data_IF_875378988696
#
_entry.id   IF_875378988696
#
_cell.length_a   1.000
_cell.length_b   1.000
_cell.length_c   1.000
_cell.angle_alpha   90.00
_cell.angle_beta   90.00
_cell.angle_gamma   90.00
#
_symmetry.space_group_name_H-M   'P 1'
#
loop_
_entity.id
_entity.type
_entity.pdbx_description
1 polymer ?
#
# COMPACT_ATOMS: atom_id res chain seq x y z
N UNK A 1 -44.74 21.38 -19.82
CA UNK A 1 -43.61 20.65 -20.66
C UNK A 1 -42.34 21.02 -19.80
N UNK A 2 -42.35 19.96 -18.80
CA UNK A 2 -40.83 20.07 -18.26
C UNK A 2 -40.04 20.12 -19.29
N UNK A 3 -38.98 21.03 -19.28
CA UNK A 3 -37.52 21.23 -20.24
C UNK A 3 -36.83 19.48 -19.24
N UNK A 4 -36.99 18.37 -20.21
CA UNK A 4 -35.44 17.48 -20.02
C UNK A 4 -34.77 18.21 -20.10
N UNK A 5 -33.86 18.89 -19.00
CA UNK A 5 -32.58 19.00 -19.04
C UNK A 5 -31.76 18.13 -20.03
N UNK A 6 -31.67 18.72 -21.13
CA UNK A 6 -30.64 17.77 -21.99
C UNK A 6 -29.30 17.37 -21.35
N UNK A 7 -29.33 16.21 -20.85
CA UNK A 7 -28.12 15.71 -20.47
C UNK A 7 -26.70 16.08 -21.48
N UNK A 8 -25.60 16.83 -21.06
CA UNK A 8 -24.60 17.00 -22.00
C UNK A 8 -23.91 15.64 -22.27
N UNK A 9 -23.11 15.78 -23.64
CA UNK A 9 -23.01 14.37 -23.72
C UNK A 9 -21.50 14.96 -24.90
N UNK A 10 -20.74 13.82 -25.24
CA UNK A 10 -19.96 13.55 -25.85
C UNK A 10 -19.98 12.59 -27.00
N UNK A 11 -19.89 12.74 -28.69
CA UNK A 11 -19.71 11.55 -29.08
C UNK A 11 -17.92 11.14 -29.17
N UNK A 12 -18.25 9.51 -29.67
CA UNK A 12 -16.96 8.99 -30.20
C UNK A 12 -17.62 7.63 -30.86
N UNK A 13 -16.87 7.63 -31.98
CA UNK A 13 -17.52 6.20 -32.85
C UNK A 13 -19.06 6.33 -33.11
N UNK A 14 -19.55 7.54 -33.71
CA UNK A 14 -20.96 7.31 -33.49
C UNK A 14 -21.76 6.99 -32.32
N UNK A 15 -21.36 6.60 -30.70
CA UNK A 15 -21.70 6.61 -29.78
C UNK A 15 -21.78 7.87 -28.87
N UNK A 16 -23.10 8.34 -27.95
CA UNK A 16 -23.44 9.37 -27.25
C UNK A 16 -23.04 8.75 -25.94
N UNK A 17 -21.95 9.51 -25.07
CA UNK A 17 -21.41 9.31 -23.88
C UNK A 17 -22.43 10.44 -22.65
N UNK A 18 -22.79 9.98 -22.49
CA UNK A 18 -23.64 10.90 -20.94
C UNK A 18 -23.63 11.49 -20.26
N UNK A 19 -22.81 12.64 -19.70
CA UNK A 19 -22.46 13.01 -18.07
C UNK A 19 -23.51 13.24 -17.29
N UNK A 20 -23.19 12.46 -16.23
CA UNK A 20 -24.25 12.26 -15.23
C UNK A 20 -23.51 12.53 -13.92
N UNK A 21 -24.06 13.61 -13.37
CA UNK A 21 -23.37 14.22 -11.93
C UNK A 21 -22.28 14.89 -12.11
N UNK A 22 -21.57 15.40 -13.12
CA UNK A 22 -20.98 16.29 -13.37
C UNK A 22 -19.74 14.94 -14.16
N UNK A 23 -20.02 13.83 -14.26
CA UNK A 23 -19.00 12.93 -14.37
C UNK A 23 -19.20 12.42 -15.81
N UNK A 24 -18.14 12.32 -16.88
CA UNK A 24 -18.02 11.67 -17.80
C UNK A 24 -17.11 10.15 -17.10
N UNK A 25 -18.09 9.45 -18.25
CA UNK A 25 -16.96 7.88 -18.20
C UNK A 25 -16.78 7.60 -19.73
N UNK A 26 -15.97 7.91 -20.05
CA UNK A 26 -14.96 7.37 -21.58
C UNK A 26 -15.25 5.72 -21.93
N UNK A 27 -15.59 5.18 -22.77
CA UNK A 27 -15.28 3.28 -23.02
C UNK A 27 -13.75 2.99 -23.29
N UNK A 28 -13.21 2.02 -22.73
CA UNK A 28 -11.98 1.34 -22.41
C UNK A 28 -10.83 1.37 -23.93
N UNK A 29 -12.10 1.64 -25.26
CA UNK A 29 -11.66 2.03 -26.81
C UNK A 29 -11.32 3.46 -27.17
N UNK A 30 -11.24 4.07 -26.77
CA UNK A 30 -11.29 5.50 -26.91
C UNK A 30 -9.25 5.31 -27.00
N UNK A 31 -9.16 5.72 -27.92
CA UNK A 31 -7.54 5.64 -28.36
C UNK A 31 -7.32 7.20 -28.04
N UNK A 32 -7.77 8.32 -28.61
CA UNK A 32 -7.33 9.71 -28.25
C UNK A 32 -8.29 10.46 -28.02
N UNK A 33 -8.16 11.59 -27.26
CA UNK A 33 -9.39 12.75 -26.39
C UNK A 33 -9.59 13.54 -27.28
N UNK A 34 -8.73 14.09 -28.21
CA UNK A 34 -8.87 14.59 -29.59
C UNK A 34 -10.22 13.90 -30.54
N UNK A 35 -10.24 13.23 -30.41
CA UNK A 35 -11.43 12.11 -31.23
C UNK A 35 -12.84 12.20 -30.38
N UNK A 36 -12.57 12.79 -28.93
CA UNK A 36 -14.23 12.70 -28.82
C UNK A 36 -14.71 14.12 -28.48
N UNK A 37 -15.70 14.08 -29.69
CA UNK A 37 -16.29 15.12 -30.09
C UNK A 37 -16.99 15.94 -29.15
N UNK A 38 -16.98 17.12 -28.71
CA UNK A 38 -17.10 17.73 -27.38
C UNK A 38 -16.99 17.94 -26.35
N UNK A 39 -16.19 17.03 -26.47
CA UNK A 39 -15.20 17.14 -24.60
C UNK A 39 -14.85 18.40 -24.32
N UNK A 40 -14.09 19.04 -25.13
CA UNK A 40 -13.29 20.50 -24.82
C UNK A 40 -15.04 21.39 -24.42
N UNK A 41 -15.75 21.00 -24.61
CA UNK A 41 -17.23 21.83 -24.54
C UNK A 41 -17.78 21.59 -23.01
N UNK A 42 -17.38 20.42 -22.52
CA UNK A 42 -17.96 19.91 -21.09
C UNK A 42 -16.61 21.25 -19.68
N UNK A 43 -17.32 22.30 -19.90
CA UNK A 43 -16.63 23.15 -18.95
C UNK A 43 -16.90 23.11 -17.28
N UNK A 44 -17.83 22.43 -17.16
CA UNK A 44 -18.39 22.33 -15.73
C UNK A 44 -17.98 20.56 -15.64
N UNK A 45 -17.37 19.89 -16.41
CA UNK A 45 -16.98 18.68 -15.80
C UNK A 45 -16.38 18.44 -14.61
N UNK A 46 -16.68 17.56 -13.65
CA UNK A 46 -15.99 17.72 -12.16
C UNK A 46 -15.29 16.67 -12.44
N UNK A 47 -15.48 15.25 -13.33
CA UNK A 47 -14.68 14.09 -13.51
C UNK A 47 -15.14 13.60 -14.70
N UNK A 48 -13.78 12.98 -15.11
CA UNK A 48 -13.22 12.17 -16.02
C UNK A 48 -12.67 11.11 -16.01
N UNK A 49 -13.11 9.77 -16.30
CA UNK A 49 -12.75 8.40 -16.17
C UNK A 49 -12.66 7.78 -17.70
N UNK A 50 -11.70 7.29 -17.47
CA UNK A 50 -11.47 6.34 -18.84
C UNK A 50 -11.03 5.02 -17.98
N UNK A 51 -11.02 4.09 -18.81
CA UNK A 51 -10.03 3.10 -18.31
C UNK A 51 -10.07 2.04 -19.05
N UNK A 52 -9.33 1.57 -19.91
CA UNK A 52 -8.73 0.72 -21.35
C UNK A 52 -7.50 1.47 -21.33
N UNK A 53 -6.76 -0.22 -22.12
CA UNK A 53 -5.40 -0.45 -22.73
C UNK A 53 -5.12 1.38 -24.25
N UNK A 54 -6.24 1.64 -24.74
CA UNK A 54 -6.36 1.95 -25.98
C UNK A 54 -5.61 3.99 -26.11
N UNK A 55 -5.93 4.14 -24.79
CA UNK A 55 -5.57 5.59 -24.61
C UNK A 55 -3.92 6.26 -24.50
N UNK A 56 -3.68 7.39 -25.26
CA UNK A 56 -2.42 7.40 -25.80
C UNK A 56 -1.85 8.47 -25.44
N UNK A 57 -2.61 9.38 -25.09
CA UNK A 57 -2.21 10.73 -24.70
C UNK A 57 -3.14 11.29 -23.77
N UNK A 58 -2.55 12.40 -23.02
CA UNK A 58 -3.47 13.34 -22.08
C UNK A 58 -3.44 14.91 -23.39
N UNK A 59 -4.46 15.30 -23.51
CA UNK A 59 -4.36 16.55 -24.40
C UNK A 59 -6.05 16.74 -24.58
N UNK A 60 -6.07 17.77 -24.91
CA UNK A 60 -7.76 18.50 -25.15
C UNK A 60 -8.47 18.71 -23.54
N UNK A 61 -7.64 18.92 -22.58
CA UNK A 61 -8.19 19.25 -21.25
C UNK A 61 -8.22 20.38 -20.80
N UNK A 62 -7.66 21.29 -21.43
CA UNK A 62 -7.40 22.71 -21.27
C UNK A 62 -8.30 24.32 -20.70
N UNK A 63 -9.47 23.28 -21.04
CA UNK A 63 -10.93 24.34 -21.06
C UNK A 63 -11.77 23.76 -20.21
N UNK A 64 -11.44 22.08 -19.30
CA UNK A 64 -12.06 21.75 -18.00
C UNK A 64 -12.14 22.16 -17.06
N UNK A 65 -11.39 23.57 -16.57
CA UNK A 65 -11.02 23.99 -15.80
C UNK A 65 -11.87 23.87 -14.18
N UNK A 66 -12.67 23.38 -14.48
CA UNK A 66 -13.27 22.72 -13.38
C UNK A 66 -13.41 20.96 -12.96
N UNK A 67 -12.77 20.85 -13.58
CA UNK A 67 -12.27 19.23 -13.58
C UNK A 67 -11.64 19.18 -11.83
N UNK A 68 -12.07 18.42 -10.94
CA UNK A 68 -11.68 17.97 -9.48
C UNK A 68 -10.82 16.50 -9.75
N UNK A 69 -11.61 15.62 -10.67
CA UNK A 69 -10.92 13.99 -10.26
C UNK A 69 -11.10 14.06 -12.08
N UNK A 70 -9.13 13.02 -12.26
CA UNK A 70 -8.87 12.30 -13.74
C UNK A 70 -8.62 11.35 -13.27
N UNK A 71 -9.09 9.89 -13.69
CA UNK A 71 -8.88 8.43 -13.07
C UNK A 71 -8.49 8.20 -14.86
N UNK A 72 -7.39 7.96 -15.52
CA UNK A 72 -6.82 7.46 -16.15
C UNK A 72 -6.11 5.89 -15.96
N UNK A 73 -7.49 4.75 -15.96
CA UNK A 73 -7.03 3.23 -15.55
C UNK A 73 -6.39 2.70 -16.69
N UNK A 74 -5.36 1.63 -16.32
CA UNK A 74 -4.94 1.01 -17.54
C UNK A 74 -4.16 1.36 -18.67
N UNK A 75 -4.15 2.54 -18.91
CA UNK A 75 -3.78 3.55 -20.05
C UNK A 75 -1.96 3.43 -20.40
N UNK A 76 -1.98 2.38 -20.74
CA UNK A 76 -0.56 1.55 -21.01
C UNK A 76 0.20 2.30 -22.09
N UNK A 77 -0.42 2.71 -23.48
CA UNK A 77 0.09 3.94 -24.00
C UNK A 77 0.44 5.25 -23.66
N UNK A 78 0.02 5.65 -22.80
CA UNK A 78 0.05 6.95 -21.74
C UNK A 78 1.52 6.71 -21.16
N UNK A 79 2.47 7.69 -21.96
CA UNK A 79 3.93 7.59 -21.86
C UNK A 79 4.31 8.90 -20.79
N UNK A 80 3.72 9.81 -21.34
CA UNK A 80 4.13 11.81 -19.97
C UNK A 80 2.91 11.95 -19.62
N UNK A 81 2.95 12.16 -18.47
CA UNK A 81 2.35 13.16 -17.88
C UNK A 81 2.50 14.80 -18.52
N UNK A 82 1.60 15.01 -18.87
CA UNK A 82 1.55 16.88 -19.81
C UNK A 82 0.34 17.07 -20.06
N UNK A 83 0.49 18.58 -19.83
CA UNK A 83 -0.67 19.06 -20.47
C UNK A 83 -2.12 19.10 -19.44
N UNK A 84 -1.47 19.31 -18.44
CA UNK A 84 -2.11 19.82 -17.27
C UNK A 84 -2.35 20.50 -16.19
N UNK A 85 -1.68 21.67 -17.00
CA UNK A 85 -1.02 22.76 -16.02
C UNK A 85 -2.09 23.54 -15.55
N UNK A 86 -3.18 23.87 -16.55
CA UNK A 86 -4.29 24.19 -16.76
C UNK A 86 -5.28 24.02 -15.61
N UNK A 87 -5.57 22.42 -15.26
CA UNK A 87 -6.16 22.06 -14.43
C UNK A 87 -5.97 21.86 -12.87
N UNK A 88 -6.01 23.22 -12.15
CA UNK A 88 -5.28 23.98 -11.12
C UNK A 88 -6.37 23.52 -10.05
N UNK A 89 -7.63 23.05 -10.74
CA UNK A 89 -8.81 22.61 -9.09
C UNK A 89 -8.43 21.33 -9.02
N UNK A 90 -7.51 20.23 -10.07
CA UNK A 90 -7.34 18.59 -9.65
C UNK A 90 -7.35 18.77 -8.26
N UNK A 91 -7.94 17.48 -7.84
CA UNK A 91 -8.06 16.90 -6.33
C UNK A 91 -7.89 15.50 -5.85
N UNK A 92 -7.81 15.01 -7.33
CA UNK A 92 -7.62 13.47 -7.68
C UNK A 92 -6.79 13.25 -9.11
N UNK A 93 -5.30 12.75 -8.66
CA UNK A 93 -5.03 12.50 -9.82
C UNK A 93 -4.57 10.91 -10.18
N UNK A 94 -5.21 9.77 -11.16
CA UNK A 94 -5.47 8.42 -10.67
C UNK A 94 -4.75 7.85 -12.54
N UNK A 95 -3.36 7.89 -12.47
CA UNK A 95 -2.71 7.56 -13.61
C UNK A 95 -2.29 5.80 -13.43
N UNK A 96 -2.81 4.98 -12.77
CA UNK A 96 -2.39 3.64 -12.25
C UNK A 96 -2.72 2.48 -13.50
N UNK A 97 -1.87 2.09 -13.96
CA UNK A 97 -1.94 1.45 -14.75
C UNK A 97 -1.64 2.24 -16.36
N UNK A 98 -0.87 3.53 -16.24
CA UNK A 98 -0.10 4.03 -17.61
C UNK A 98 1.60 3.33 -17.28
N UNK A 99 1.85 3.28 -18.40
CA UNK A 99 3.29 3.65 -18.56
C UNK A 99 4.25 4.95 -18.32
N UNK A 100 3.63 5.42 -17.16
CA UNK A 100 4.46 6.69 -17.37
C UNK A 100 6.16 7.12 -17.36
N UNK A 101 6.66 7.91 -18.03
CA UNK A 101 8.67 7.65 -17.84
C UNK A 101 8.52 8.99 -17.89
N UNK A 102 8.18 10.35 -18.48
CA UNK A 102 7.77 11.92 -17.87
C UNK A 102 7.04 12.19 -17.17
N UNK A 103 7.27 13.01 -16.45
CA UNK A 103 5.98 13.98 -15.43
C UNK A 103 6.68 15.39 -15.88
N UNK A 104 5.59 16.23 -16.56
CA UNK A 104 5.74 17.60 -16.41
C UNK A 104 4.72 18.13 -15.89
N UNK A 105 4.80 19.72 -15.25
CA UNK A 105 3.83 20.61 -14.85
C UNK A 105 3.18 19.98 -13.30
N UNK A 106 3.74 18.79 -12.60
CA UNK A 106 2.84 18.66 -11.81
C UNK A 106 2.74 19.61 -10.73
N UNK A 107 4.01 20.29 -9.99
CA UNK A 107 3.83 21.44 -9.21
C UNK A 107 2.98 22.64 -9.46
N UNK A 108 2.25 22.62 -10.37
CA UNK A 108 1.15 23.19 -10.60
C UNK A 108 -0.13 22.79 -10.14
N UNK A 109 -0.30 21.82 -9.69
CA UNK A 109 -1.59 21.04 -9.37
C UNK A 109 -1.83 21.26 -7.96
N UNK A 110 -2.11 22.60 -7.42
CA UNK A 110 -1.38 22.51 -5.56
C UNK A 110 -2.70 22.32 -5.22
N UNK A 111 -3.98 21.69 -5.40
CA UNK A 111 -5.48 21.43 -4.90
C UNK A 111 -5.03 19.79 -4.67
N UNK A 112 -3.82 19.08 -5.41
CA UNK A 112 -3.92 17.97 -5.03
C UNK A 112 -4.08 17.14 -4.18
N UNK A 113 -5.20 16.10 -3.51
CA UNK A 113 -5.05 15.89 -2.90
C UNK A 113 -4.66 14.15 -2.44
N UNK A 114 -4.61 13.53 -3.75
CA UNK A 114 -4.75 12.22 -4.15
C UNK A 114 -3.68 12.27 -5.03
N UNK A 115 -2.76 11.45 -5.02
CA UNK A 115 -2.06 11.11 -6.57
C UNK A 115 -1.49 10.03 -6.34
N UNK A 116 -1.85 9.25 -7.72
CA UNK A 116 -1.57 7.67 -7.82
C UNK A 116 -1.09 7.43 -9.06
N UNK A 117 0.42 7.14 -9.05
CA UNK A 117 1.01 6.21 -9.92
C UNK A 117 1.13 4.83 -9.64
N UNK A 118 1.42 3.75 -10.80
CA UNK A 118 1.77 2.65 -10.74
C UNK A 118 1.42 1.48 -11.88
N UNK A 119 2.19 1.06 -12.36
CA UNK A 119 2.00 0.54 -13.64
C UNK A 119 1.96 -0.97 -13.21
N UNK A 120 1.10 -1.99 -13.61
CA UNK A 120 0.71 -3.71 -13.57
C UNK A 120 0.95 -4.41 -14.77
N UNK A 121 1.91 -3.62 -15.09
CA UNK A 121 2.64 -4.27 -16.63
C UNK A 121 3.48 -4.45 -16.44
N UNK A 122 4.21 -5.87 -17.30
CA UNK A 122 5.38 -6.13 -17.20
C UNK A 122 6.60 -5.75 -17.10
N UNK A 123 6.75 -4.38 -16.91
CA UNK A 123 8.07 -3.38 -17.54
C UNK A 123 7.92 -2.45 -16.16
N UNK A 124 7.01 -2.24 -15.55
CA UNK A 124 6.75 -1.33 -14.14
C UNK A 124 6.94 0.28 -15.35
N UNK A 125 7.11 1.27 -14.41
CA UNK A 125 7.10 2.72 -14.86
C UNK A 125 8.99 3.25 -14.49
N UNK A 126 9.59 3.32 -15.15
CA UNK A 126 10.94 3.87 -15.91
C UNK A 126 11.54 5.21 -14.38
N UNK A 127 10.40 5.65 -14.03
CA UNK A 127 10.78 6.87 -12.74
C UNK A 127 11.65 7.02 -11.70
N UNK A 128 12.45 6.97 -12.02
CA UNK A 128 13.63 7.42 -10.89
C UNK A 128 13.51 8.66 -10.16
N UNK A 129 13.21 9.28 -10.64
CA UNK A 129 12.45 10.78 -9.27
C UNK A 129 11.26 11.38 -9.81
N UNK A 130 10.18 12.04 -8.84
CA UNK A 130 9.47 13.15 -9.10
C UNK A 130 10.19 14.41 -8.92
N UNK A 131 9.64 15.77 -9.67
CA UNK A 131 9.81 16.48 -9.88
C UNK A 131 8.67 17.54 -9.50
N UNK A 132 8.77 18.47 -8.29
CA UNK A 132 7.32 19.56 -8.26
C UNK A 132 6.13 19.02 -7.41
N UNK A 133 6.70 18.10 -6.38
CA UNK A 133 5.97 17.56 -5.55
C UNK A 133 6.11 18.10 -4.33
N UNK A 134 7.23 19.20 -3.39
CA UNK A 134 7.11 20.14 -2.90
C UNK A 134 6.17 21.10 -2.62
N UNK A 135 5.61 21.23 -3.31
CA UNK A 135 4.94 22.65 -4.43
C UNK A 135 2.88 21.98 -3.48
N UNK A 136 3.10 20.29 -3.52
CA UNK A 136 1.63 19.73 -3.43
C UNK A 136 1.30 19.74 -1.96
N UNK A 137 1.35 20.90 -1.02
CA UNK A 137 1.15 21.18 0.21
C UNK A 137 0.00 20.28 0.69
N UNK A 138 -1.30 20.30 0.27
CA UNK A 138 -2.66 19.47 0.38
C UNK A 138 -2.67 17.87 0.13
N UNK A 139 -1.45 17.31 -0.30
CA UNK A 139 -1.57 16.05 -0.36
C UNK A 139 -1.30 14.62 0.50
N UNK A 140 -2.66 13.75 0.27
CA UNK A 140 -3.14 13.12 1.94
C UNK A 140 -2.56 11.62 1.42
N UNK A 141 -2.22 11.81 0.04
CA UNK A 141 -2.31 9.67 -0.14
C UNK A 141 -1.16 10.22 -1.70
N UNK A 142 -0.26 9.52 -1.43
CA UNK A 142 0.96 9.79 -2.59
C UNK A 142 1.46 8.20 -2.75
N UNK A 143 0.83 7.72 -3.97
CA UNK A 143 1.94 6.00 -4.90
C UNK A 143 2.28 6.10 -5.51
N UNK A 144 3.09 5.49 -5.30
CA UNK A 144 4.11 4.75 -6.92
C UNK A 144 4.33 3.83 -6.50
N UNK A 145 3.98 3.18 -6.73
CA UNK A 145 3.66 1.62 -7.11
C UNK A 145 4.70 1.07 -8.37
N UNK A 146 5.45 0.23 -8.03
CA UNK A 146 6.18 -0.55 -9.50
C UNK A 146 6.88 0.62 -10.41
N UNK A 147 8.10 1.29 -9.51
CA UNK A 147 8.68 2.08 -10.22
C UNK A 147 10.20 1.78 -9.96
N UNK A 148 11.51 2.49 -10.75
CA UNK A 148 12.81 2.37 -10.53
C UNK A 148 12.88 3.48 -8.99
N UNK A 149 12.40 4.43 -8.39
CA UNK A 149 12.99 5.12 -7.25
C UNK A 149 13.81 4.67 -6.27
N UNK A 150 15.43 5.13 -6.01
CA UNK A 150 15.98 4.88 -5.68
C UNK A 150 15.90 5.86 -4.12
N UNK A 151 15.56 6.76 -3.96
CA UNK A 151 15.13 7.78 -3.08
C UNK A 151 14.31 8.59 -3.66
N UNK A 152 13.53 9.37 -3.01
CA UNK A 152 12.77 10.25 -2.81
C UNK A 152 12.82 11.25 -1.99
N UNK A 153 12.58 12.52 -2.98
CA UNK A 153 12.80 13.96 -2.56
C UNK A 153 11.46 14.76 -2.70
N UNK A 154 11.87 16.09 -2.40
CA UNK A 154 10.57 16.93 -2.11
C UNK A 154 9.26 16.71 -1.43
N UNK A 155 9.16 15.77 -0.31
CA UNK A 155 8.37 15.35 0.64
C UNK A 155 8.15 16.13 1.87
N UNK A 156 9.67 17.30 2.28
CA UNK A 156 9.72 18.06 3.16
C UNK A 156 8.51 19.17 3.61
N UNK A 157 7.49 19.27 2.38
CA UNK A 157 6.30 20.04 2.84
C UNK A 157 5.08 19.45 2.55
N UNK A 158 5.17 18.47 2.71
CA UNK A 158 3.47 17.50 2.56
C UNK A 158 3.37 16.94 3.69
N UNK A 159 3.04 18.29 4.63
CA UNK A 159 2.52 18.15 6.15
C UNK A 159 1.51 17.14 6.41
N UNK A 160 0.49 17.11 5.15
CA UNK A 160 -1.32 17.12 5.38
C UNK A 160 -1.20 15.19 4.67
N UNK A 161 0.22 14.61 4.40
CA UNK A 161 0.25 13.32 3.63
C UNK A 161 0.27 12.65 4.96
N UNK A 162 -0.45 11.12 4.49
CA UNK A 162 -1.20 10.53 5.50
C UNK A 162 -0.61 8.63 5.21
N UNK A 163 -1.06 8.67 3.77
CA UNK A 163 -0.60 7.68 2.57
C UNK A 163 0.50 7.22 2.01
N UNK A 164 1.50 6.60 2.31
CA UNK A 164 2.76 6.83 1.56
C UNK A 164 2.94 5.54 0.75
N UNK A 165 3.16 4.96 -0.10
CA UNK A 165 3.24 3.90 -1.09
C UNK A 165 4.28 3.50 -1.87
N UNK A 166 5.40 3.04 -1.59
CA UNK A 166 6.69 3.32 -2.72
C UNK A 166 7.08 1.44 -2.68
N UNK A 167 6.17 0.76 -2.56
CA UNK A 167 6.09 -1.44 -2.62
C UNK A 167 6.96 -1.14 -4.42
N UNK A 168 7.48 -2.40 -4.61
CA UNK A 168 7.96 -2.14 -5.70
C UNK A 168 9.12 -1.57 -6.22
N UNK A 169 10.00 -0.60 -5.95
CA UNK A 169 10.70 0.02 -6.21
C UNK A 169 12.24 -0.48 -6.09
N UNK A 170 13.59 0.88 -6.03
CA UNK A 170 15.06 0.47 -5.87
C UNK A 170 15.46 0.99 -4.48
N UNK A 171 14.44 1.28 -3.54
CA UNK A 171 15.01 2.19 -2.13
C UNK A 171 15.97 1.20 -1.77
N UNK A 172 17.09 1.52 -0.88
CA UNK A 172 18.10 0.31 -0.20
C UNK A 172 17.63 1.50 1.20
N UNK A 173 17.55 2.94 1.45
CA UNK A 173 17.10 3.19 2.55
C UNK A 173 16.24 3.95 2.80
N UNK A 174 15.62 3.64 4.19
CA UNK A 174 14.22 4.03 4.58
C UNK A 174 14.63 6.34 5.16
N UNK A 175 14.42 7.36 4.09
CA UNK A 175 15.16 8.40 4.07
C UNK A 175 14.07 9.21 3.34
N UNK A 176 13.97 10.36 3.49
CA UNK A 176 13.45 11.66 2.59
C UNK A 176 11.33 11.72 3.38
N UNK A 177 11.54 11.06 4.52
CA UNK A 177 10.18 10.72 4.93
C UNK A 177 10.14 11.35 6.50
N UNK A 178 11.49 11.89 6.91
CA UNK A 178 11.48 12.27 8.54
C UNK A 178 10.56 13.39 8.96
N UNK A 179 10.29 14.20 8.02
CA UNK A 179 9.48 15.12 8.51
C UNK A 179 8.01 15.41 8.35
N UNK A 180 7.54 13.95 7.88
CA UNK A 180 5.73 13.55 7.47
C UNK A 180 5.17 13.35 9.00
N UNK A 181 4.70 14.59 9.90
CA UNK A 181 4.13 14.03 11.19
C UNK A 181 2.92 13.70 11.03
N UNK A 182 1.95 13.80 10.31
CA UNK A 182 0.93 12.94 9.96
C UNK A 182 0.41 12.10 9.25
N UNK A 183 1.99 10.91 9.27
CA UNK A 183 1.84 10.10 8.01
C UNK A 183 1.09 8.75 9.03
N UNK A 184 0.51 8.10 8.64
CA UNK A 184 -0.29 7.17 9.33
C UNK A 184 0.07 5.84 8.73
N UNK A 185 -0.11 5.40 7.11
CA UNK A 185 0.60 4.44 6.65
C UNK A 185 1.49 4.58 5.81
N UNK A 186 2.80 3.44 5.51
CA UNK A 186 3.79 3.64 4.86
C UNK A 186 4.25 2.36 4.67
N UNK A 187 4.04 2.11 3.25
CA UNK A 187 4.42 0.69 2.19
C UNK A 187 5.51 0.99 1.40
N UNK A 188 6.39 -0.06 1.87
CA UNK A 188 7.95 -0.36 1.58
C UNK A 188 8.05 -1.27 0.91
N UNK A 189 7.40 -2.32 0.47
CA UNK A 189 6.98 -3.60 0.36
C UNK A 189 7.83 -3.62 -1.21
N UNK A 190 8.86 -4.77 -1.65
CA UNK A 190 9.24 -5.56 -2.55
C UNK A 190 10.76 -3.97 -3.26
N UNK A 191 11.55 -3.86 -1.86
CA UNK A 191 12.54 -2.88 -2.42
C UNK A 191 13.79 -3.76 -2.09
N UNK A 192 15.01 -3.11 -2.02
CA UNK A 192 16.16 -3.50 -1.44
C UNK A 192 16.37 -2.95 0.04
N UNK A 193 15.65 -2.61 0.98
CA UNK A 193 16.35 -2.38 2.41
C UNK A 193 16.74 -3.26 2.89
N UNK A 194 17.92 -2.53 3.90
CA UNK A 194 19.01 -3.65 4.88
C UNK A 194 18.51 -3.27 6.32
N UNK A 195 17.98 -2.06 6.32
CA UNK A 195 17.89 -1.76 7.55
C UNK A 195 16.79 -0.77 8.14
N UNK A 196 15.89 -1.21 9.23
CA UNK A 196 14.95 -0.08 9.60
C UNK A 196 15.30 1.15 10.18
N UNK A 197 15.87 2.42 9.53
CA UNK A 197 16.32 3.19 10.67
C UNK A 197 15.26 4.55 9.93
N UNK A 198 15.40 5.78 10.39
CA UNK A 198 14.36 6.91 10.15
C UNK A 198 13.18 7.04 10.63
N UNK A 199 12.41 6.21 11.33
CA UNK A 199 10.99 6.80 11.10
C UNK A 199 10.97 7.05 12.58
N UNK A 200 11.75 7.27 13.34
CA UNK A 200 11.78 8.29 14.62
C UNK A 200 10.90 9.42 15.18
N UNK A 201 10.55 9.82 13.84
CA UNK A 201 10.00 10.98 13.91
C UNK A 201 8.19 11.05 13.32
N UNK A 202 7.65 9.36 13.20
CA UNK A 202 6.49 9.49 12.28
C UNK A 202 5.99 8.83 13.54
N UNK A 203 5.38 9.60 14.55
CA UNK A 203 4.98 9.61 15.31
C UNK A 203 3.46 9.00 15.30
N UNK A 204 2.82 9.39 14.33
CA UNK A 204 1.56 8.82 14.00
C UNK A 204 1.10 7.88 12.88
N UNK A 205 2.26 6.83 12.83
CA UNK A 205 2.14 5.94 12.07
C UNK A 205 1.78 4.44 12.74
N UNK A 206 0.66 4.26 12.18
CA UNK A 206 -0.16 3.16 12.41
C UNK A 206 -0.23 1.64 11.75
N UNK A 207 0.34 2.12 10.61
CA UNK A 207 0.90 0.41 9.64
C UNK A 207 2.09 0.64 8.81
N UNK A 208 2.96 -0.24 9.06
CA UNK A 208 4.24 -0.07 8.28
C UNK A 208 4.11 -1.57 7.81
N UNK A 209 4.29 -1.18 6.49
CA UNK A 209 4.61 -3.09 5.91
C UNK A 209 6.26 -2.28 4.63
N UNK A 210 7.19 -3.11 5.45
CA UNK A 210 8.22 -3.50 4.59
C UNK A 210 8.68 -5.04 4.43
N UNK A 211 7.80 -5.22 3.79
CA UNK A 211 7.62 -6.69 3.36
C UNK A 211 8.49 -6.91 1.91
N UNK A 212 9.43 -8.37 1.34
CA UNK A 212 10.35 -8.62 0.94
C UNK A 212 11.50 -7.48 0.50
N UNK A 213 12.21 -7.51 1.42
CA UNK A 213 13.41 -6.50 1.47
C UNK A 213 14.42 -7.52 1.88
N UNK A 214 15.63 -6.76 2.74
CA UNK A 214 16.82 -7.65 2.65
C UNK A 214 16.68 -7.40 4.57
N UNK A 215 15.95 -7.11 5.17
CA UNK A 215 16.48 -6.59 6.45
C UNK A 215 16.59 -8.06 7.46
N UNK A 216 17.76 -7.51 8.22
CA UNK A 216 18.02 -8.99 9.19
C UNK A 216 17.95 -8.32 10.23
N UNK A 217 17.74 -7.54 11.09
CA UNK A 217 17.55 -7.06 12.71
C UNK A 217 16.06 -6.43 12.34
N UNK A 218 15.03 -6.06 13.44
CA UNK A 218 14.15 -5.35 13.60
C UNK A 218 14.58 -4.47 14.96
N UNK A 219 15.14 -2.78 14.58
CA UNK A 219 15.54 -2.13 14.80
C UNK A 219 14.97 -0.73 14.33
N UNK A 220 14.66 0.08 14.96
CA UNK A 220 13.96 1.70 14.78
C UNK A 220 12.88 1.73 14.61
N UNK A 221 12.72 0.77 15.56
CA UNK A 221 11.08 0.94 15.57
C UNK A 221 10.22 1.46 17.01
N UNK A 222 11.11 1.32 17.93
CA UNK A 222 11.06 1.43 19.51
C UNK A 222 10.26 3.20 19.85
N UNK A 223 10.38 3.81 18.83
CA UNK A 223 9.60 5.00 19.23
C UNK A 223 7.98 5.34 18.82
N UNK A 224 7.63 3.87 17.57
CA UNK A 224 6.21 4.18 16.92
C UNK A 224 5.62 3.49 17.91
N UNK A 225 4.68 4.60 18.88
CA UNK A 225 3.95 3.86 19.82
C UNK A 225 2.79 3.50 19.55
N UNK A 226 2.22 3.97 18.24
CA UNK A 226 0.93 3.92 17.92
C UNK A 226 1.03 2.67 16.66
N UNK A 227 1.89 2.13 16.60
CA UNK A 227 1.92 1.22 15.54
C UNK A 227 0.88 0.18 16.03
N UNK A 228 -0.04 0.20 14.62
CA UNK A 228 -1.15 -1.36 15.57
C UNK A 228 -0.98 -2.55 14.12
N UNK A 229 -0.39 -2.33 12.80
CA UNK A 229 -0.04 -3.35 12.26
C UNK A 229 1.40 -3.41 11.44
N UNK A 230 2.41 -4.18 11.66
CA UNK A 230 3.53 -4.36 10.87
C UNK A 230 4.11 -5.56 10.40
N UNK A 231 4.03 -5.60 8.95
CA UNK A 231 4.49 -6.59 7.88
C UNK A 231 5.88 -6.43 7.35
N UNK A 232 6.59 -7.43 8.25
CA UNK A 232 8.25 -7.27 7.55
C UNK A 232 8.32 -9.24 7.10
N UNK A 233 7.46 -9.78 6.14
CA UNK A 233 7.20 -10.57 5.92
C UNK A 233 8.50 -10.84 4.49
N UNK A 234 8.64 -12.12 3.97
CA UNK A 234 9.93 -12.26 2.78
C UNK A 234 11.09 -11.42 3.02
N UNK A 235 11.97 -11.42 5.14
CA UNK A 235 12.76 -10.61 4.71
C UNK A 235 14.21 -11.74 5.21
N UNK A 236 14.98 -11.11 6.10
CA UNK A 236 16.29 -12.04 6.64
C UNK A 236 16.65 -12.25 7.78
N UNK A 237 14.97 -11.70 8.83
CA UNK A 237 15.03 -11.56 10.39
C UNK A 237 15.36 -13.08 11.11
N UNK A 238 16.66 -12.62 12.04
CA UNK A 238 16.58 -14.22 12.77
C UNK A 238 15.92 -14.33 13.93
N UNK A 239 15.81 -12.82 14.50
CA UNK A 239 15.29 -12.66 16.07
C UNK A 239 14.59 -11.86 16.29
N UNK A 240 13.44 -11.80 17.03
CA UNK A 240 12.63 -11.34 17.49
C UNK A 240 12.25 -10.13 18.51
N UNK A 241 13.40 -8.86 18.43
CA UNK A 241 13.75 -8.18 19.12
C UNK A 241 13.33 -6.60 18.65
N UNK A 242 13.20 -5.34 20.05
CA UNK A 242 13.11 -4.82 18.83
C UNK A 242 11.31 -4.09 19.23
N UNK A 243 10.34 -4.82 19.62
CA UNK A 243 9.12 -4.88 20.12
C UNK A 243 8.88 -4.21 21.41
N UNK A 244 10.08 -3.80 22.33
CA UNK A 244 9.62 -3.08 23.57
C UNK A 244 8.49 -2.32 23.69
N UNK A 245 8.18 -1.48 23.08
CA UNK A 245 7.60 -0.20 22.80
C UNK A 245 6.61 -0.07 22.09
N UNK A 246 6.10 -1.61 21.80
CA UNK A 246 5.24 -1.74 20.50
C UNK A 246 3.79 -2.07 20.94
N UNK A 247 3.33 -1.93 22.49
CA UNK A 247 2.31 -2.03 23.24
C UNK A 247 0.56 -2.27 22.53
N UNK A 248 0.79 -1.35 21.08
CA UNK A 248 -0.63 -0.96 20.69
C UNK A 248 -0.68 -2.24 19.30
N UNK A 249 0.50 -2.93 19.47
CA UNK A 249 0.52 -4.14 18.09
C UNK A 249 -0.47 -5.02 18.21
N UNK A 250 -1.27 -5.02 16.83
CA UNK A 250 -2.63 -5.96 16.85
C UNK A 250 -1.97 -7.18 15.79
N UNK A 251 -1.89 -6.17 14.67
CA UNK A 251 -1.10 -7.22 13.68
C UNK A 251 0.46 -7.76 13.43
N UNK A 252 1.27 -8.49 13.51
CA UNK A 252 2.82 -8.82 13.10
C UNK A 252 2.46 -9.93 11.96
N UNK A 253 3.37 -9.51 10.81
CA UNK A 253 3.08 -10.60 10.00
C UNK A 253 5.14 -10.63 9.69
N UNK A 254 5.70 -11.91 10.11
CA UNK A 254 6.80 -12.08 9.71
C UNK A 254 6.73 -13.75 8.99
N UNK A 255 6.24 -13.78 8.26
CA UNK A 255 6.28 -15.30 7.04
C UNK A 255 7.66 -14.84 6.59
N UNK A 256 8.28 -16.26 5.92
CA UNK A 256 9.10 -16.33 5.22
C UNK A 256 10.22 -15.46 5.48
N UNK A 257 10.75 -15.79 6.97
CA UNK A 257 12.23 -14.84 7.82
C UNK A 257 12.96 -16.42 7.90
N UNK A 258 13.97 -16.21 9.09
CA UNK A 258 14.59 -17.28 9.52
C UNK A 258 14.65 -17.06 11.16
N UNK A 259 13.44 -17.12 11.32
CA UNK A 259 12.90 -16.70 12.83
C UNK A 259 13.64 -18.59 13.51
N UNK A 260 14.06 -18.73 14.30
CA UNK A 260 14.54 -19.60 15.56
C UNK A 260 13.66 -19.72 17.14
N UNK A 261 13.40 -18.70 17.07
CA UNK A 261 12.80 -18.73 18.50
C UNK A 261 11.58 -17.85 18.48
N UNK A 262 10.95 -17.75 20.14
CA UNK A 262 10.15 -16.31 19.94
C UNK A 262 10.22 -15.57 21.02
N UNK A 263 11.69 -15.51 21.50
CA UNK A 263 12.34 -14.70 22.54
C UNK A 263 11.72 -13.05 21.87
N UNK A 264 11.29 -12.58 22.88
CA UNK A 264 11.03 -10.84 22.89
C UNK A 264 9.40 -10.54 22.33
N UNK A 265 8.87 -11.57 21.96
CA UNK A 265 7.04 -11.15 21.68
C UNK A 265 5.98 -11.20 23.13
N UNK A 266 6.68 -11.31 23.97
CA UNK A 266 6.30 -11.13 25.33
C UNK A 266 5.68 -9.88 25.89
N UNK A 267 6.36 -8.87 24.81
CA UNK A 267 5.65 -7.43 25.14
C UNK A 267 4.42 -7.04 24.38
N UNK A 268 4.26 -8.13 23.51
CA UNK A 268 3.04 -7.81 22.38
C UNK A 268 1.73 -8.03 23.01
N UNK A 269 1.51 -7.26 24.22
CA UNK A 269 0.38 -8.01 24.71
C UNK A 269 -1.17 -7.34 24.22
N UNK A 270 -1.20 -6.91 23.20
CA UNK A 270 -2.60 -6.52 22.63
C UNK A 270 -2.53 -7.31 20.86
N UNK A 271 -1.27 -8.21 21.28
CA UNK A 271 -1.67 -8.61 19.42
C UNK A 271 -3.07 -9.70 19.25
N UNK A 272 -3.43 -9.99 18.46
CA UNK A 272 -4.81 -10.39 17.58
C UNK A 272 -4.23 -11.71 16.71
N UNK A 273 -3.25 -10.87 15.91
CA UNK A 273 -3.03 -11.57 14.38
C UNK A 273 -1.43 -11.81 14.57
N UNK A 274 -0.64 -13.23 14.77
CA UNK A 274 1.01 -13.59 14.40
C UNK A 274 0.87 -14.39 13.39
N UNK A 275 1.35 -14.04 12.47
CA UNK A 275 1.77 -14.95 11.34
C UNK A 275 3.77 -14.84 11.20
N UNK A 276 3.61 -16.29 11.66
CA UNK A 276 5.55 -17.14 11.47
C UNK A 276 5.62 -18.47 10.13
N UNK A 277 4.47 -18.27 9.22
CA UNK A 277 4.87 -19.18 8.77
C UNK A 277 6.40 -18.77 7.57
N UNK A 278 6.60 -20.65 7.50
CA UNK A 278 7.80 -20.43 6.64
C UNK A 278 9.46 -19.65 7.18
N UNK A 279 9.73 -20.10 8.45
CA UNK A 279 10.57 -19.92 9.36
C UNK A 279 11.36 -20.69 9.53
N UNK A 280 12.34 -21.35 11.18
CA UNK A 280 12.63 -22.11 11.59
C UNK A 280 12.69 -22.60 12.88
N UNK A 281 11.08 -22.13 13.36
CA UNK A 281 10.56 -22.19 15.08
C UNK A 281 11.12 -23.91 14.95
N UNK A 282 11.27 -24.21 16.80
CA UNK A 282 11.54 -26.03 16.82
C UNK A 282 10.26 -26.03 18.03
N UNK A 283 10.47 -25.01 19.17
CA UNK A 283 9.61 -24.76 20.01
C UNK A 283 8.75 -23.36 19.87
N UNK A 284 7.79 -23.39 20.91
CA UNK A 284 6.81 -22.50 21.28
C UNK A 284 6.87 -22.02 22.60
N UNK A 285 7.67 -21.38 22.96
CA UNK A 285 7.78 -20.89 24.22
C UNK A 285 7.44 -18.99 24.57
N UNK A 286 7.50 -18.39 25.82
CA UNK A 286 7.22 -16.72 25.50
C UNK A 286 6.04 -16.62 25.04
N UNK A 287 4.97 -17.81 25.06
CA UNK A 287 3.89 -17.30 24.60
C UNK A 287 2.53 -16.41 25.67
N UNK A 288 3.08 -16.75 26.98
CA UNK A 288 2.11 -16.26 28.06
C UNK A 288 1.51 -15.28 28.47
N UNK A 289 1.82 -14.21 27.76
CA UNK A 289 1.46 -12.56 27.39
C UNK A 289 0.27 -12.56 26.61
N UNK A 290 0.97 -13.48 25.45
CA UNK A 290 -0.15 -13.16 23.97
C UNK A 290 -1.67 -13.59 24.19
N UNK A 291 -2.25 -13.15 25.42
CA UNK A 291 -3.86 -13.28 26.22
C UNK A 291 -4.82 -13.32 24.87
N UNK A 292 -4.64 -12.07 23.78
CA UNK A 292 -5.49 -11.90 23.23
C UNK A 292 -5.24 -12.21 21.51
N UNK A 293 -4.46 -13.15 21.36
CA UNK A 293 -3.94 -14.13 19.93
C UNK A 293 -5.34 -14.34 19.31
N UNK A 294 -5.81 -14.20 18.76
CA UNK A 294 -7.03 -14.90 17.88
C UNK A 294 -6.40 -15.38 16.58
N UNK A 295 -5.75 -15.10 15.94
CA UNK A 295 -5.32 -15.82 14.85
C UNK A 295 -3.74 -16.11 15.46
N UNK A 296 -3.03 -17.62 15.04
CA UNK A 296 -1.81 -17.82 14.81
C UNK A 296 -1.29 -18.66 13.88
N UNK A 297 -0.72 -18.33 12.96
CA UNK A 297 0.05 -18.90 11.71
C UNK A 297 1.44 -19.38 11.79
N UNK A 298 1.63 -20.35 11.95
CA UNK A 298 2.58 -21.29 12.07
C UNK A 298 3.37 -22.47 10.98
N UNK A 299 2.51 -22.41 9.88
CA UNK A 299 2.47 -23.50 9.26
C UNK A 299 4.47 -23.07 7.89
N UNK A 300 4.89 -24.61 7.75
CA UNK A 300 5.92 -24.38 7.30
C UNK A 300 7.31 -24.46 8.14
N UNK A 301 7.07 -24.92 9.04
CA UNK A 301 8.17 -24.45 10.61
C UNK A 301 8.66 -25.91 10.94
N UNK A 302 9.68 -26.13 12.05
CA UNK A 302 10.39 -27.60 12.61
C UNK A 302 9.66 -27.43 14.32
N UNK A 303 8.65 -27.32 14.62
CA UNK A 303 7.82 -27.56 15.65
C UNK A 303 7.77 -29.11 15.66
N UNK A 304 8.07 -29.70 16.55
CA UNK A 304 7.58 -31.23 16.94
C UNK A 304 6.63 -31.35 17.90
N UNK A 305 6.41 -30.63 19.16
CA UNK A 305 5.08 -30.12 19.92
C UNK A 305 4.96 -29.07 19.73
N UNK A 306 3.36 -29.01 20.07
CA UNK A 306 2.71 -27.45 20.38
C UNK A 306 2.63 -27.18 22.19
N UNK A 307 3.53 -27.79 23.02
CA UNK A 307 2.97 -27.24 23.81
C UNK A 307 4.09 -25.90 23.83
N UNK A 308 2.92 -25.13 25.12
CA UNK A 308 2.95 -23.68 25.27
C UNK A 308 1.91 -23.05 24.60
N UNK A 309 1.06 -23.28 24.04
CA UNK A 309 -0.80 -22.75 23.47
C UNK A 309 -1.14 -22.41 24.57
N UNK A 310 -1.19 -22.86 25.64
CA UNK A 310 -2.11 -23.42 26.79
C UNK A 310 -2.86 -22.46 27.20
N UNK A 311 -1.84 -20.82 27.31
CA UNK A 311 -2.48 -20.12 28.01
C UNK A 311 -3.45 -19.04 26.47
N UNK A 312 -3.33 -19.88 25.68
CA UNK A 312 -3.65 -18.95 24.51
C UNK A 312 -5.60 -18.72 24.07
N UNK A 313 -5.87 -18.88 25.17
CA UNK A 313 -7.41 -19.34 25.38
C UNK A 313 -8.63 -18.59 24.20
N UNK A 314 -7.78 -17.23 23.97
CA UNK A 314 -8.93 -16.18 22.65
C UNK A 314 -8.57 -16.88 21.30
N UNK A 315 -7.56 -17.89 21.35
CA UNK A 315 -7.34 -18.32 20.04
C UNK A 315 -8.16 -18.84 18.90
N UNK A 316 -8.89 -18.60 17.86
CA UNK A 316 -9.66 -19.04 16.89
C UNK A 316 -9.29 -19.75 15.78
N UNK A 317 -8.22 -19.50 15.12
CA UNK A 317 -7.57 -20.22 13.90
C UNK A 317 -5.59 -20.08 14.10
N UNK A 318 -5.92 -21.68 14.25
CA UNK A 318 -4.67 -21.71 14.39
C UNK A 318 -3.91 -23.06 12.76
N UNK A 319 -2.74 -22.16 12.90
CA UNK A 319 -2.30 -23.01 11.09
C UNK A 319 -1.13 -24.03 11.47
N UNK A 320 -0.94 -24.84 11.54
CA UNK A 320 0.08 -25.89 11.62
C UNK A 320 0.47 -26.40 10.74
N UNK A 321 -0.13 -26.46 9.54
CA UNK A 321 0.51 -27.54 8.53
C UNK A 321 2.14 -27.12 7.79
N UNK A 322 2.71 -28.54 7.13
CA UNK A 322 4.14 -28.63 7.32
C UNK A 322 4.73 -28.51 8.60
N UNK A 323 4.62 -29.21 9.34
CA UNK A 323 5.66 -29.50 10.65
C UNK A 323 5.24 -30.97 10.64
N UNK A 324 6.70 -31.20 11.32
CA UNK A 324 6.91 -32.49 12.00
C UNK A 324 6.21 -32.53 13.21
N UNK A 325 5.10 -32.57 13.60
CA UNK A 325 4.24 -32.37 14.85
C UNK A 325 4.05 -34.09 15.04
N UNK A 326 4.30 -34.61 15.78
CA UNK A 326 4.69 -35.98 16.63
C UNK A 326 3.13 -35.54 17.76
N UNK A 327 3.06 -34.94 18.36
CA UNK A 327 1.89 -34.95 19.73
C UNK A 327 1.19 -33.72 19.38
N UNK A 328 0.20 -33.19 20.08
CA UNK A 328 -0.84 -32.67 20.04
C UNK A 328 -1.65 -32.25 21.69
N UNK A 329 -0.68 -32.51 22.57
CA UNK A 329 -1.41 -32.77 23.98
C UNK A 329 -1.43 -30.93 24.50
N UNK A 330 -0.73 -30.08 23.78
CA UNK A 330 -0.69 -28.80 24.55
C UNK A 330 -2.14 -28.19 23.69
N UNK A 331 -3.02 -28.69 22.60
CA UNK A 331 -4.31 -27.88 22.40
C UNK A 331 -5.37 -27.91 23.36
N UNK A 332 -5.51 -28.40 24.37
CA UNK A 332 -6.39 -29.32 25.09
C UNK A 332 -7.02 -27.63 25.74
N UNK A 333 -5.98 -26.88 26.33
CA UNK A 333 -6.55 -25.83 26.83
C UNK A 333 -7.32 -24.56 25.75
N UNK A 334 -7.30 -24.48 24.72
CA UNK A 334 -8.20 -23.81 23.12
C UNK A 334 -9.28 -24.12 22.90
N UNK A 335 -9.70 -23.62 23.82
CA UNK A 335 -11.28 -23.91 24.39
C UNK A 335 -12.02 -23.20 22.89
N UNK A 336 -12.09 -22.00 22.50
CA UNK A 336 -12.60 -21.12 21.46
C UNK A 336 -11.91 -21.48 19.84
N UNK A 337 -10.88 -22.30 19.87
CA UNK A 337 -10.58 -22.80 18.48
C UNK A 337 -11.76 -23.05 17.47
N UNK A 338 -11.76 -22.68 16.67
CA UNK A 338 -13.02 -22.58 15.68
C UNK A 338 -12.38 -23.40 14.35
N UNK A 339 -11.15 -22.77 13.92
CA UNK A 339 -10.04 -23.58 12.51
C UNK A 339 -8.75 -24.32 13.11
N UNK A 340 -8.42 -25.31 12.99
CA UNK A 340 -7.02 -26.04 12.71
C UNK A 340 -6.73 -26.30 11.66
N UNK A 341 -6.05 -26.12 11.01
CA UNK A 341 -4.98 -26.14 9.82
C UNK A 341 -3.27 -27.32 10.45
N UNK A 342 -4.24 -28.97 10.22
CA UNK A 342 -2.95 -29.19 10.18
C UNK A 342 -2.93 -30.20 9.44
N UNK A 343 -1.60 -30.50 8.61
CA UNK A 343 -1.35 -31.58 7.58
C UNK A 343 0.19 -31.55 7.05
N UNK A 344 0.47 -32.98 6.99
CA UNK A 344 1.95 -32.57 6.50
C UNK A 344 2.49 -32.68 5.31
N UNK A 345 1.17 -32.40 4.52
CA UNK A 345 1.55 -31.65 2.91
C UNK A 345 2.52 -30.83 2.80
N UNK A 346 2.99 -30.04 1.95
CA UNK A 346 3.99 -29.03 1.64
C UNK A 346 2.87 -28.37 0.39
#
# INVERSE_FOLDING_TARGET
MMEKSSDAYVVYNDKKYFVKNGSLNLRWDVINLCDVDGLKNLTTLKRLYHSGTALRRIENLESLKNLEELLLYSSEYINKLENLESLTNLRVLDVSGCYITEIEGLGTLKNLEVLRFGNFTEHGNPITEIKGLDELSKLRELRFIENKITEIKGLSNLKSLEILDLRSNKLEEIKGFENLPNLKELYLGDNNIIEIKGLDKLNSLQLLSIENNKIREITGLNLLKNLESLNLGGNNITEMRGFENLGNLKKLNLVNNKITELKGVDNLTSLKELRLDWNYLRELSNLASLKNLEYFSLSGNRIREVNGLENLTNLRDLFLNCNPIDKLEGLYGLKNLTYLGISDRI
#
